data_IF_000252186387
#
_entry.id   IF_000252186387
#
_cell.length_a   1.000
_cell.length_b   1.000
_cell.length_c   1.000
_cell.angle_alpha   90.00
_cell.angle_beta   90.00
_cell.angle_gamma   90.00
#
_symmetry.space_group_name_H-M   'P 1'
#
loop_
_entity.id
_entity.type
_entity.pdbx_description
1 polymer ?
#
# COMPACT_ATOMS: atom_id res chain seq x y z
N UNK A 1 -37.78 12.95 -19.71
CA UNK A 1 -36.31 12.93 -20.42
C UNK A 1 -35.68 14.33 -19.84
N UNK A 2 -34.91 14.06 -19.10
CA UNK A 2 -34.15 15.18 -18.52
C UNK A 2 -33.11 15.31 -19.38
N UNK A 3 -33.31 16.49 -20.27
CA UNK A 3 -32.30 17.13 -21.51
C UNK A 3 -31.10 17.38 -20.10
N UNK A 4 -29.89 16.78 -20.38
CA UNK A 4 -28.62 17.31 -19.52
C UNK A 4 -28.02 18.46 -20.22
N UNK A 5 -27.86 19.09 -19.18
CA UNK A 5 -27.40 20.59 -19.40
C UNK A 5 -25.64 19.89 -19.45
N UNK A 6 -25.22 19.94 -20.95
CA UNK A 6 -24.22 20.49 -21.37
C UNK A 6 -23.02 21.62 -20.68
N UNK A 7 -22.54 21.38 -19.51
CA UNK A 7 -21.89 22.45 -18.79
C UNK A 7 -20.79 23.29 -20.35
N UNK A 8 -21.64 24.52 -19.96
CA UNK A 8 -20.55 25.56 -21.41
C UNK A 8 -19.43 25.48 -21.12
N UNK A 9 -18.42 25.33 -21.85
CA UNK A 9 -16.83 25.91 -21.35
C UNK A 9 -16.23 26.68 -21.65
N UNK A 10 -17.45 27.35 -21.69
CA UNK A 10 -17.06 29.49 -21.90
C UNK A 10 -17.32 30.17 -20.81
N UNK A 11 -17.76 29.32 -19.86
CA UNK A 11 -18.13 30.02 -18.34
C UNK A 11 -16.87 30.39 -17.89
N UNK A 12 -15.77 29.81 -17.88
CA UNK A 12 -14.14 30.13 -17.11
C UNK A 12 -13.73 30.26 -15.69
N UNK A 13 -15.08 29.39 -15.80
CA UNK A 13 -15.27 28.92 -14.02
C UNK A 13 -14.00 27.79 -13.33
N UNK A 14 -13.09 28.17 -12.85
CA UNK A 14 -12.13 27.35 -12.33
C UNK A 14 -12.24 26.67 -11.34
N UNK A 15 -12.51 25.29 -11.27
CA UNK A 15 -12.54 24.39 -9.94
C UNK A 15 -11.56 23.86 -9.77
N UNK A 16 -11.17 23.87 -8.26
CA UNK A 16 -10.09 23.60 -7.53
C UNK A 16 -10.50 22.40 -6.51
N UNK A 17 -9.94 21.31 -6.35
CA UNK A 17 -10.79 20.35 -5.74
C UNK A 17 -9.03 20.16 -4.43
N UNK A 18 -10.19 20.23 -3.06
CA UNK A 18 -9.19 20.38 -2.04
C UNK A 18 -9.64 18.99 -1.21
N UNK A 19 -9.10 18.89 -0.67
CA UNK A 19 -9.01 17.55 0.65
C UNK A 19 -8.30 17.62 1.78
N UNK A 20 -8.73 17.41 3.21
CA UNK A 20 -8.02 17.25 4.46
C UNK A 20 -8.19 15.55 5.12
N UNK A 21 -7.26 15.24 5.91
CA UNK A 21 -7.23 14.25 6.65
C UNK A 21 -7.68 14.57 7.69
N UNK A 22 -8.30 13.41 8.45
CA UNK A 22 -8.96 13.27 9.99
C UNK A 22 -8.37 12.70 10.76
N UNK A 23 -7.77 13.02 12.21
CA UNK A 23 -6.49 12.34 13.03
C UNK A 23 -7.09 10.53 13.05
N UNK A 24 -6.12 9.93 12.66
CA UNK A 24 -5.75 8.60 12.94
C UNK A 24 -7.12 7.77 14.01
N UNK A 25 -7.54 6.67 13.29
CA UNK A 25 -8.82 6.04 14.33
C UNK A 25 -9.55 7.14 15.20
N UNK A 26 -10.25 8.09 14.26
CA UNK A 26 -11.18 8.65 15.74
C UNK A 26 -12.41 8.80 14.43
N UNK A 27 -13.20 7.97 14.96
CA UNK A 27 -14.78 7.96 14.03
C UNK A 27 -15.71 8.50 14.82
N UNK A 28 -15.55 9.25 15.96
CA UNK A 28 -16.61 9.77 16.51
C UNK A 28 -17.25 11.34 15.81
N UNK A 29 -18.62 11.28 16.24
CA UNK A 29 -19.09 12.00 15.44
C UNK A 29 -18.89 13.55 15.61
N UNK A 30 -18.22 13.85 16.60
CA UNK A 30 -17.60 15.12 16.77
C UNK A 30 -16.89 15.59 15.74
N UNK A 31 -15.90 14.84 15.62
CA UNK A 31 -14.67 14.94 14.55
C UNK A 31 -15.06 14.91 13.32
N UNK A 32 -16.22 14.29 12.89
CA UNK A 32 -17.06 14.11 11.61
C UNK A 32 -17.52 15.38 11.01
N UNK A 33 -18.76 16.46 12.38
CA UNK A 33 -18.91 17.55 11.96
C UNK A 33 -18.12 18.24 12.01
N UNK A 34 -17.13 19.17 13.02
CA UNK A 34 -15.89 19.56 12.99
C UNK A 34 -15.07 19.44 11.95
N UNK A 35 -15.08 18.29 10.65
CA UNK A 35 -14.04 18.66 9.90
C UNK A 35 -15.02 19.05 8.90
N UNK A 36 -15.96 18.51 8.70
CA UNK A 36 -17.06 19.15 7.65
C UNK A 36 -17.12 21.14 7.59
N UNK A 37 -17.03 21.36 8.70
CA UNK A 37 -17.22 22.39 9.56
C UNK A 37 -16.19 23.47 9.14
N UNK A 38 -14.88 22.47 9.38
CA UNK A 38 -13.59 23.08 8.78
C UNK A 38 -13.57 23.20 7.70
N UNK A 39 -14.19 22.86 6.21
CA UNK A 39 -14.08 23.11 5.28
C UNK A 39 -15.59 23.44 4.15
N UNK A 40 -16.61 23.57 5.13
CA UNK A 40 -17.49 25.00 4.36
C UNK A 40 -17.20 26.28 4.15
N UNK A 41 -16.19 27.30 4.77
CA UNK A 41 -16.02 28.60 4.41
C UNK A 41 -14.58 28.38 3.12
N UNK A 42 -14.28 29.15 2.36
CA UNK A 42 -13.17 29.84 1.36
C UNK A 42 -11.85 29.49 2.46
N UNK A 43 -11.52 30.31 3.14
CA UNK A 43 -10.51 31.02 3.89
C UNK A 43 -10.14 29.46 4.69
N UNK A 44 -11.43 28.78 5.77
CA UNK A 44 -10.59 27.76 5.78
C UNK A 44 -10.25 26.33 5.37
N UNK A 45 -10.82 26.18 3.97
CA UNK A 45 -10.60 25.47 2.97
C UNK A 45 -8.58 25.53 2.88
N UNK A 46 -8.43 27.26 1.99
CA UNK A 46 -7.15 27.13 1.97
C UNK A 46 -6.06 27.05 3.23
N UNK A 47 -6.88 27.22 3.99
CA UNK A 47 -5.94 27.16 4.90
C UNK A 47 -5.41 25.66 5.54
N UNK A 48 -6.42 25.21 5.75
CA UNK A 48 -6.66 23.92 6.28
C UNK A 48 -6.37 22.26 5.38
N UNK A 49 -6.32 22.55 4.05
CA UNK A 49 -6.52 21.25 3.33
C UNK A 49 -5.49 21.50 2.05
N UNK A 50 -5.34 20.13 1.80
CA UNK A 50 -4.41 19.95 0.28
C UNK A 50 -5.07 20.46 -0.96
N UNK A 51 -4.53 20.74 -2.07
CA UNK A 51 -4.65 20.70 -3.39
C UNK A 51 -4.55 18.96 -3.64
N UNK A 52 -5.98 18.51 -4.38
CA UNK A 52 -5.62 17.19 -4.99
C UNK A 52 -5.19 17.48 -6.02
N UNK A 53 -4.30 16.62 -6.66
CA UNK A 53 -3.59 16.14 -8.32
C UNK A 53 -4.44 16.14 -8.72
N UNK A 54 -4.41 16.85 -9.97
CA UNK A 54 -5.07 15.93 -11.17
C UNK A 54 -4.90 15.23 -11.33
N UNK A 55 -5.98 14.29 -12.00
CA UNK A 55 -5.63 13.22 -13.05
C UNK A 55 -4.72 13.47 -14.27
N UNK A 56 -3.66 12.71 -14.45
CA UNK A 56 -2.92 13.37 -15.87
C UNK A 56 -3.81 12.71 -17.18
N UNK A 57 -4.27 11.67 -16.73
CA UNK A 57 -5.39 11.21 -18.03
C UNK A 57 -6.82 10.95 -18.00
N UNK A 58 -7.50 11.40 -16.77
CA UNK A 58 -8.56 11.01 -16.69
C UNK A 58 -9.83 12.14 -17.16
N UNK A 59 -11.19 11.82 -17.23
CA UNK A 59 -11.72 13.50 -17.19
C UNK A 59 -11.50 14.83 -15.94
N UNK A 60 -11.67 15.90 -16.39
CA UNK A 60 -11.15 17.18 -15.85
C UNK A 60 -11.75 17.44 -14.37
N UNK A 61 -12.41 16.74 -13.80
CA UNK A 61 -13.31 16.18 -12.96
C UNK A 61 -12.84 14.65 -12.15
N UNK A 62 -12.24 14.38 -12.83
CA UNK A 62 -11.62 13.02 -11.84
C UNK A 62 -10.33 13.48 -11.02
N UNK A 63 -10.83 12.92 -10.21
CA UNK A 63 -9.20 12.78 -9.27
C UNK A 63 -9.06 11.91 -8.17
N UNK A 64 -7.72 11.15 -8.46
CA UNK A 64 -6.76 10.04 -7.50
C UNK A 64 -6.72 10.34 -6.05
N UNK A 65 -7.24 9.87 -4.82
CA UNK A 65 -6.74 9.39 -3.45
C UNK A 65 -6.47 8.35 -3.07
N UNK A 66 -5.54 8.38 -2.45
CA UNK A 66 -4.91 7.02 -1.41
C UNK A 66 -5.97 6.67 -0.50
N UNK A 67 -6.12 5.88 -0.45
CA UNK A 67 -7.11 5.31 0.81
C UNK A 67 -6.16 4.51 1.67
N UNK A 68 -6.23 5.47 2.95
CA UNK A 68 -5.63 4.76 4.19
C UNK A 68 -6.83 4.29 4.97
N UNK A 69 -6.26 3.13 5.86
CA UNK A 69 -7.22 2.41 6.30
C UNK A 69 -7.35 3.24 8.01
N UNK A 70 -8.89 3.64 8.23
CA UNK A 70 -8.50 4.23 9.45
C UNK A 70 -8.46 5.46 9.93
N UNK A 71 -8.18 6.13 8.38
CA UNK A 71 -8.01 7.66 8.17
C UNK A 71 -9.04 8.07 7.45
N UNK A 72 -9.84 9.24 8.30
CA UNK A 72 -11.12 9.36 7.02
C UNK A 72 -10.55 10.88 5.95
N UNK A 73 -11.21 11.44 5.06
CA UNK A 73 -10.75 12.30 4.70
C UNK A 73 -11.86 13.44 4.13
N UNK A 74 -12.09 13.98 4.28
CA UNK A 74 -13.00 15.45 3.49
C UNK A 74 -12.87 15.77 2.56
N UNK A 75 -13.33 15.98 1.42
CA UNK A 75 -13.51 16.82 -0.07
C UNK A 75 -14.07 17.75 0.22
N UNK A 76 -14.04 18.50 -0.89
CA UNK A 76 -14.68 20.06 -1.38
C UNK A 76 -13.91 20.71 -2.50
N UNK A 77 -14.98 21.47 -3.34
CA UNK A 77 -14.48 21.44 -4.60
C UNK A 77 -14.83 22.98 -4.55
N UNK A 78 -14.10 24.16 -4.92
CA UNK A 78 -14.53 25.74 -4.78
C UNK A 78 -14.15 26.11 -6.39
N UNK A 79 -15.42 26.82 -6.79
CA UNK A 79 -15.33 27.31 -8.01
C UNK A 79 -14.99 28.90 -8.00
N UNK A 80 -13.80 29.15 -8.82
CA UNK A 80 -14.02 30.67 -8.97
C UNK A 80 -14.11 30.82 -10.26
N UNK A 81 -15.04 32.45 -10.07
CA UNK A 81 -15.18 32.93 -11.48
C UNK A 81 -14.42 34.14 -11.60
N UNK A 82 -13.71 34.29 -13.08
CA UNK A 82 -13.33 35.36 -13.59
C UNK A 82 -13.76 36.32 -13.22
N UNK A 83 -14.82 37.05 -12.01
CA UNK A 83 -14.98 38.57 -12.01
C UNK A 83 -14.59 37.92 -10.31
N UNK A 84 -13.98 37.13 -9.61
CA UNK A 84 -13.62 37.03 -8.58
C UNK A 84 -14.34 36.29 -7.13
N UNK A 85 -15.45 36.75 -7.97
CA UNK A 85 -16.79 35.64 -6.89
C UNK A 85 -15.95 33.99 -6.70
N UNK A 86 -16.18 33.64 -4.97
CA UNK A 86 -15.42 32.30 -5.34
C UNK A 86 -17.03 31.43 -4.61
N UNK A 87 -16.64 30.61 -4.94
CA UNK A 87 -18.47 29.14 -4.11
C UNK A 87 -17.58 28.18 -3.80
N UNK A 88 -17.79 27.58 -2.70
CA UNK A 88 -17.46 25.99 -2.47
C UNK A 88 -18.81 25.58 -1.76
N UNK A 89 -18.56 24.59 -2.99
CA UNK A 89 -19.42 23.33 -3.02
C UNK A 89 -19.18 22.31 -1.46
N UNK A 90 -20.77 21.67 -1.13
CA UNK A 90 -20.74 21.18 0.35
C UNK A 90 -19.72 19.95 0.31
N UNK A 91 -18.62 19.47 1.81
CA UNK A 91 -17.89 18.97 1.43
C UNK A 91 -18.62 17.61 1.80
N UNK A 92 -17.89 16.59 1.41
CA UNK A 92 -18.48 15.17 1.40
C UNK A 92 -17.00 14.19 2.23
N UNK A 93 -17.45 13.66 3.17
CA UNK A 93 -16.82 12.95 3.87
C UNK A 93 -16.54 11.00 3.69
N UNK A 94 -15.67 10.69 3.84
CA UNK A 94 -15.38 9.38 3.74
C UNK A 94 -14.55 8.49 4.77
N UNK A 95 -14.73 7.51 4.87
CA UNK A 95 -13.37 7.05 5.45
C UNK A 95 -12.80 5.67 4.72
N UNK A 96 -13.51 6.03 3.39
CA UNK A 96 -13.39 4.30 1.97
C UNK A 96 -13.72 3.43 2.76
N UNK A 97 -14.52 3.26 3.54
CA UNK A 97 -14.93 1.42 4.18
C UNK A 97 -16.56 2.51 4.81
N UNK A 98 -17.90 1.33 4.93
CA UNK A 98 -18.85 1.32 5.35
C UNK A 98 -18.82 1.74 6.81
N UNK A 99 -19.30 2.64 7.54
CA UNK A 99 -19.09 2.65 8.88
C UNK A 99 -20.38 2.90 9.72
N UNK A 100 -21.78 2.24 9.03
CA UNK A 100 -22.79 2.29 8.91
C UNK A 100 -23.18 0.79 9.22
N UNK A 101 -23.01 -0.12 8.69
CA UNK A 101 -22.83 -1.61 9.16
C UNK A 101 -22.19 -1.98 9.84
N UNK A 102 -20.53 -1.69 9.71
CA UNK A 102 -19.54 -2.71 10.25
C UNK A 102 -18.61 -2.09 10.44
N UNK A 103 -18.44 -1.12 11.80
CA UNK A 103 -16.94 -0.36 12.45
C UNK A 103 -15.81 -1.31 12.15
N UNK A 104 -16.21 -2.66 11.95
CA UNK A 104 -14.62 -3.65 12.04
C UNK A 104 -14.20 -3.47 10.42
N UNK A 105 -14.67 -3.34 9.62
CA UNK A 105 -14.61 -3.26 8.68
C UNK A 105 -13.59 -2.12 8.15
N UNK A 106 -13.87 -1.03 8.79
CA UNK A 106 -12.85 0.27 8.67
C UNK A 106 -11.52 0.38 9.35
N UNK A 107 -11.41 -0.52 9.95
CA UNK A 107 -10.40 -0.57 10.74
C UNK A 107 -9.65 -2.10 10.11
N UNK A 108 -8.02 -2.15 10.41
CA UNK A 108 -7.40 -3.79 10.41
C UNK A 108 -8.24 -4.58 11.50
N UNK A 109 -8.70 -5.82 11.11
CA UNK A 109 -9.63 -6.50 11.83
C UNK A 109 -7.89 -7.16 12.64
N UNK A 110 -7.77 -6.53 14.20
CA UNK A 110 -6.13 -6.84 14.41
C UNK A 110 -6.94 -8.23 15.57
N UNK A 111 -7.36 -9.07 14.98
CA UNK A 111 -7.64 -10.86 15.98
C UNK A 111 -6.45 -10.78 17.00
N UNK A 112 -6.36 -11.87 17.71
CA UNK A 112 -5.33 -12.04 18.32
C UNK A 112 -4.04 -12.66 17.86
N UNK A 113 -4.72 -13.69 16.69
CA UNK A 113 -3.56 -14.02 15.82
C UNK A 113 -3.06 -13.53 15.13
N UNK A 114 -3.39 -12.26 14.36
CA UNK A 114 -2.86 -10.79 13.43
C UNK A 114 -1.71 -10.28 14.58
N UNK A 115 -2.41 -9.78 15.93
CA UNK A 115 -1.30 -9.04 16.74
C UNK A 115 -0.09 -10.12 17.20
N UNK A 116 -0.23 -11.31 17.31
CA UNK A 116 0.73 -12.74 17.50
C UNK A 116 1.88 -12.66 16.53
N UNK A 117 1.44 -12.80 15.00
CA UNK A 117 2.25 -12.58 13.86
C UNK A 117 3.12 -11.68 13.69
N UNK A 118 2.35 -10.31 13.82
CA UNK A 118 2.50 -8.86 13.70
C UNK A 118 4.17 -8.79 14.56
N UNK A 119 3.98 -9.05 15.63
CA UNK A 119 5.21 -9.42 16.47
C UNK A 119 6.08 -10.08 16.34
N UNK A 120 5.95 -11.64 15.89
CA UNK A 120 6.75 -12.60 15.88
C UNK A 120 7.83 -11.91 14.38
N UNK A 121 6.77 -11.41 13.43
CA UNK A 121 7.58 -10.77 12.42
C UNK A 121 8.90 -9.91 12.41
N UNK A 122 8.06 -8.97 13.59
CA UNK A 122 8.92 -7.74 13.81
C UNK A 122 10.33 -8.68 14.46
N UNK A 123 10.20 -9.42 15.48
CA UNK A 123 11.03 -9.96 16.17
C UNK A 123 12.45 -10.72 14.94
N UNK A 124 11.26 -11.37 14.16
CA UNK A 124 12.43 -12.19 13.39
C UNK A 124 13.01 -11.29 11.64
N UNK A 125 12.54 -10.30 11.85
CA UNK A 125 12.92 -9.50 10.71
C UNK A 125 13.75 -8.34 11.51
N UNK A 126 14.20 -8.32 12.62
CA UNK A 126 15.21 -7.87 13.51
C UNK A 126 16.48 -8.90 13.30
N UNK A 127 16.06 -9.93 13.88
CA UNK A 127 17.48 -11.20 12.97
C UNK A 127 17.45 -11.11 11.73
N UNK A 128 16.65 -11.10 10.67
CA UNK A 128 17.26 -11.40 9.43
C UNK A 128 17.90 -9.92 9.24
N UNK A 129 18.09 -8.49 9.56
CA UNK A 129 18.69 -7.49 9.71
C UNK A 129 19.91 -7.61 9.82
N UNK A 130 20.09 -8.14 11.46
CA UNK A 130 21.68 -7.87 11.44
C UNK A 130 22.26 -8.88 11.49
N UNK A 131 21.56 -10.28 11.65
CA UNK A 131 22.11 -11.50 11.65
C UNK A 131 21.86 -12.63 10.64
N UNK A 132 21.35 -12.43 9.75
CA UNK A 132 20.66 -13.30 8.70
C UNK A 132 21.71 -13.53 7.85
N UNK A 133 23.03 -12.97 7.54
CA UNK A 133 24.00 -12.78 6.66
C UNK A 133 24.54 -14.43 7.38
N UNK A 134 24.86 -14.14 8.46
CA UNK A 134 25.45 -15.49 9.59
C UNK A 134 24.75 -16.50 9.41
N UNK A 135 23.47 -16.89 9.70
CA UNK A 135 22.46 -17.71 9.94
C UNK A 135 22.03 -18.04 8.42
N UNK A 136 22.67 -18.56 7.65
CA UNK A 136 21.93 -18.88 6.14
C UNK A 136 21.33 -19.73 5.90
N UNK A 137 21.19 -20.74 6.47
CA UNK A 137 20.16 -21.52 6.56
C UNK A 137 18.66 -21.36 7.04
N UNK A 138 18.53 -20.10 8.20
CA UNK A 138 17.70 -19.57 8.76
C UNK A 138 16.92 -19.12 7.82
N UNK A 139 18.16 -17.51 7.02
CA UNK A 139 17.66 -17.03 5.99
C UNK A 139 16.92 -17.40 5.34
N UNK A 140 17.48 -18.49 4.35
CA UNK A 140 16.86 -18.97 3.60
C UNK A 140 15.40 -19.72 3.61
N UNK A 141 15.17 -20.40 4.95
CA UNK A 141 13.52 -21.05 5.27
C UNK A 141 12.89 -19.32 5.10
N UNK A 142 13.44 -18.57 5.90
CA UNK A 142 12.31 -17.12 6.06
C UNK A 142 12.08 -16.61 4.92
N UNK A 143 13.41 -16.38 3.90
CA UNK A 143 13.23 -15.48 2.84
C UNK A 143 12.09 -16.89 1.48
N UNK A 144 12.06 -17.83 1.65
CA UNK A 144 11.38 -18.86 0.68
C UNK A 144 9.65 -19.18 1.66
N UNK A 145 9.93 -18.72 2.82
CA UNK A 145 8.52 -18.54 3.31
C UNK A 145 7.77 -17.27 3.20
N UNK A 146 8.58 -16.45 2.91
CA UNK A 146 7.58 -14.89 2.11
C UNK A 146 7.67 -15.11 0.96
N UNK A 147 8.06 -15.51 0.19
CA UNK A 147 7.83 -15.92 -1.29
C UNK A 147 6.71 -16.43 -1.52
N UNK A 148 6.69 -17.62 -0.55
CA UNK A 148 5.30 -18.45 -0.38
C UNK A 148 4.28 -17.76 -0.02
N UNK A 149 4.32 -17.00 0.89
CA UNK A 149 3.00 -16.00 1.30
C UNK A 149 2.43 -15.18 0.29
N UNK A 150 4.14 -14.53 -0.05
CA UNK A 150 3.48 -13.62 -1.53
C UNK A 150 2.75 -14.48 -2.63
N UNK A 151 2.77 -15.50 -3.02
CA UNK A 151 2.55 -16.28 -4.07
C UNK A 151 1.24 -16.66 -3.74
N UNK A 152 1.05 -17.15 -2.50
CA UNK A 152 -0.10 -17.65 -1.90
C UNK A 152 -1.22 -16.73 -1.89
N UNK A 153 -1.19 -15.67 -1.31
CA UNK A 153 -1.99 -14.51 -1.34
C UNK A 153 -2.46 -13.80 -2.18
N UNK A 154 -1.74 -13.68 -3.48
CA UNK A 154 -2.04 -13.34 -4.87
C UNK A 154 -2.88 -14.04 -5.58
N UNK A 155 -2.46 -15.34 -5.19
CA UNK A 155 -3.68 -16.32 -5.75
C UNK A 155 -5.02 -16.21 -5.06
N UNK A 156 -5.19 -16.35 -2.99
CA UNK A 156 -6.25 -16.75 -2.78
C UNK A 156 -6.85 -15.11 -2.49
N UNK A 157 -6.55 -14.26 -2.63
CA UNK A 157 -7.36 -13.07 -2.78
C UNK A 157 -8.29 -13.00 -3.24
N UNK A 158 -8.83 -13.70 -4.82
CA UNK A 158 -9.78 -14.09 -5.70
C UNK A 158 -10.76 -15.22 -5.45
N UNK A 159 -10.38 -15.98 -4.20
CA UNK A 159 -11.07 -17.27 -3.81
C UNK A 159 -11.60 -17.32 -2.58
N UNK A 160 -10.83 -16.42 -2.01
CA UNK A 160 -11.56 -16.22 -0.42
C UNK A 160 -12.08 -14.67 -0.17
N UNK A 161 -13.18 -14.87 0.44
CA UNK A 161 -13.52 -13.32 1.08
C UNK A 161 -13.68 -12.90 2.76
N UNK A 162 -13.16 -13.60 3.37
CA UNK A 162 -12.38 -13.54 4.99
C UNK A 162 -11.06 -13.05 4.70
N UNK A 163 -10.69 -11.73 5.28
CA UNK A 163 -9.54 -11.29 5.13
C UNK A 163 -8.54 -12.17 5.91
N UNK A 164 -9.14 -12.89 7.35
CA UNK A 164 -8.40 -13.15 8.31
C UNK A 164 -8.00 -15.20 8.27
N UNK A 165 -9.01 -15.46 7.41
CA UNK A 165 -8.93 -16.83 7.17
C UNK A 165 -7.83 -16.98 6.38
N UNK A 166 -7.72 -16.10 4.80
CA UNK A 166 -6.81 -16.33 3.76
C UNK A 166 -5.50 -15.89 4.11
N UNK A 167 -5.04 -14.82 5.20
CA UNK A 167 -4.00 -14.78 5.64
C UNK A 167 -3.47 -15.97 6.58
N UNK A 168 -4.03 -16.76 7.20
CA UNK A 168 -3.60 -17.89 7.88
C UNK A 168 -3.07 -18.93 6.87
N UNK A 169 -3.58 -19.11 6.35
CA UNK A 169 -3.69 -20.39 4.93
C UNK A 169 -2.41 -19.61 4.13
N UNK A 170 -2.26 -18.58 3.64
CA UNK A 170 -0.90 -18.05 2.86
C UNK A 170 0.29 -18.11 3.59
N UNK A 171 0.18 -17.74 5.19
CA UNK A 171 1.55 -18.11 6.03
C UNK A 171 1.52 -19.65 6.61
N UNK A 172 0.61 -20.45 6.47
CA UNK A 172 1.13 -22.10 6.48
C UNK A 172 1.77 -22.62 5.14
N UNK A 173 1.28 -21.97 3.75
CA UNK A 173 1.70 -22.29 2.81
C UNK A 173 2.91 -21.76 2.43
N UNK A 174 3.22 -20.57 3.19
CA UNK A 174 4.63 -20.31 2.93
C UNK A 174 5.47 -20.90 4.14
N UNK A 175 5.04 -21.32 5.05
CA UNK A 175 6.15 -22.04 5.48
C UNK A 175 6.25 -23.50 4.87
N UNK A 176 5.33 -23.96 4.34
CA UNK A 176 5.83 -25.24 3.29
C UNK A 176 6.55 -24.94 2.22
N UNK A 177 6.46 -23.54 1.58
CA UNK A 177 7.68 -23.19 0.60
C UNK A 177 8.99 -22.89 1.09
N UNK A 178 9.11 -22.94 2.69
CA UNK A 178 9.94 -22.31 3.23
C UNK A 178 11.09 -23.80 3.57
N UNK A 179 10.48 -24.71 3.78
CA UNK A 179 10.88 -26.38 3.66
C UNK A 179 11.38 -27.07 2.79
N UNK A 180 10.49 -26.35 1.90
CA UNK A 180 10.44 -26.94 0.14
C UNK A 180 12.18 -26.64 -0.08
N UNK A 181 12.29 -25.22 -0.04
CA UNK A 181 13.45 -24.44 -0.71
C UNK A 181 14.76 -24.66 0.12
N UNK A 182 14.46 -24.33 1.79
CA UNK A 182 15.49 -25.23 2.61
C UNK A 182 16.33 -26.60 2.17
N UNK A 183 15.54 -27.87 1.61
CA UNK A 183 15.29 -28.80 1.45
C UNK A 183 16.00 -29.01 0.42
N UNK A 184 15.82 -28.54 -0.80
CA UNK A 184 16.09 -28.19 -2.09
C UNK A 184 18.04 -27.20 -2.06
N UNK A 185 18.12 -26.49 -0.77
CA UNK A 185 19.70 -26.17 -0.36
C UNK A 185 19.97 -27.80 -0.04
N UNK A 186 19.80 -28.53 0.98
CA UNK A 186 20.58 -29.97 1.26
C UNK A 186 20.80 -30.79 -0.03
N UNK A 187 19.50 -31.18 -1.16
CA UNK A 187 19.96 -31.40 -2.24
C UNK A 187 21.33 -31.09 -3.22
N UNK A 188 20.75 -29.82 -3.59
CA UNK A 188 21.55 -29.01 -4.40
C UNK A 188 23.27 -28.34 -4.24
N UNK A 189 23.45 -28.27 -2.74
CA UNK A 189 24.31 -27.31 -2.38
C UNK A 189 24.74 -26.48 -3.07
N UNK A 190 24.06 -25.82 -4.33
CA UNK A 190 24.47 -24.76 -4.76
C UNK A 190 24.30 -23.47 -4.65
N UNK A 191 25.58 -22.62 -4.04
CA UNK A 191 24.97 -21.46 -3.27
C UNK A 191 24.63 -20.14 -4.44
N UNK A 192 24.44 -20.52 -5.35
CA UNK A 192 23.62 -19.19 -6.18
C UNK A 192 21.94 -19.50 -6.15
N UNK A 193 21.89 -20.51 -6.04
CA UNK A 193 20.25 -20.64 -6.16
C UNK A 193 19.60 -20.00 -5.13
N UNK A 194 20.18 -20.26 -3.70
CA UNK A 194 20.03 -19.62 -2.35
C UNK A 194 20.10 -17.98 -2.38
N UNK A 195 20.75 -17.79 -3.06
CA UNK A 195 21.01 -16.01 -3.14
C UNK A 195 19.95 -15.50 -4.18
N UNK A 196 19.13 -16.35 -4.75
CA UNK A 196 18.62 -15.83 -5.98
C UNK A 196 17.00 -15.14 -5.08
N UNK A 197 16.53 -16.19 -4.46
CA UNK A 197 14.81 -15.95 -3.10
C UNK A 197 15.40 -14.52 -2.66
N UNK A 198 16.55 -14.52 -1.68
CA UNK A 198 16.58 -12.73 -1.07
C UNK A 198 16.66 -11.98 -2.01
N UNK A 199 17.35 -12.07 -3.25
CA UNK A 199 17.49 -10.93 -4.02
C UNK A 199 15.99 -10.47 -4.65
N UNK A 200 15.29 -11.78 -5.47
CA UNK A 200 13.79 -11.73 -5.60
C UNK A 200 13.05 -10.60 -4.53
N UNK A 201 13.03 -11.46 -3.40
CA UNK A 201 11.94 -10.65 -2.73
C UNK A 201 11.99 -8.83 -2.67
N UNK A 202 13.87 -8.45 -2.70
CA UNK A 202 14.02 -7.55 -2.45
C UNK A 202 13.93 -6.61 -3.63
N UNK A 203 13.49 -7.13 -4.20
CA UNK A 203 13.65 -6.52 -5.66
C UNK A 203 11.80 -6.43 -6.12
N UNK A 204 11.34 -7.82 -5.56
CA UNK A 204 9.19 -7.27 -5.76
C UNK A 204 9.07 -6.12 -4.81
N UNK A 205 9.78 -6.20 -4.07
CA UNK A 205 9.62 -5.08 -2.73
C UNK A 205 10.18 -3.44 -3.60
N UNK A 206 11.02 -3.22 -4.38
CA UNK A 206 11.72 -2.14 -4.45
C UNK A 206 10.57 -1.98 -6.20
N UNK A 207 10.47 -2.61 -6.49
CA UNK A 207 10.00 -2.66 -7.53
C UNK A 207 8.29 -2.45 -7.11
N UNK A 208 7.85 -2.44 -6.19
CA UNK A 208 6.23 -2.34 -5.74
C UNK A 208 6.47 -1.34 -5.07
N UNK A 209 7.34 -0.43 -4.11
CA UNK A 209 7.17 0.59 -4.35
C UNK A 209 7.45 1.73 -5.64
N UNK A 210 8.40 1.67 -6.55
CA UNK A 210 8.80 2.26 -7.49
C UNK A 210 7.51 2.38 -8.81
N UNK A 211 6.62 1.41 -8.12
CA UNK A 211 5.69 1.21 -9.04
C UNK A 211 4.24 1.77 -8.32
N UNK A 212 4.35 1.91 -7.15
CA UNK A 212 3.29 2.96 -6.97
C UNK A 212 3.13 4.10 -6.69
N UNK A 213 4.75 5.03 -6.73
CA UNK A 213 4.61 6.34 -7.31
C UNK A 213 4.45 6.34 -8.71
N UNK A 214 4.57 5.39 -10.17
CA UNK A 214 4.37 5.76 -11.26
C UNK A 214 2.91 5.72 -11.57
N UNK A 215 2.40 4.76 -10.78
CA UNK A 215 0.85 4.07 -10.96
C UNK A 215 0.06 5.23 -11.20
N UNK A 216 0.31 6.89 -10.55
CA UNK A 216 -0.55 7.83 -10.42
C UNK A 216 -0.05 8.32 -11.68
N UNK A 217 0.79 8.41 -12.33
CA UNK A 217 1.21 9.17 -13.37
C UNK A 217 0.88 8.27 -14.64
N UNK A 218 0.23 7.31 -15.13
CA UNK A 218 0.50 6.79 -16.49
C UNK A 218 -1.10 5.47 -16.49
N UNK A 219 -1.54 6.11 -17.24
CA UNK A 219 -2.88 4.79 -17.20
C UNK A 219 -2.88 3.93 -18.15
N UNK A 220 -2.10 3.72 -18.20
CA UNK A 220 -1.26 2.28 -19.12
C UNK A 220 -1.04 1.45 -18.13
N UNK A 221 -1.56 1.70 -16.51
CA UNK A 221 -0.72 0.74 -15.80
C UNK A 221 -1.85 0.62 -14.98
N UNK A 222 -3.42 1.37 -14.87
CA UNK A 222 -4.21 0.55 -14.64
C UNK A 222 -4.71 -1.12 -14.97
N UNK A 223 -4.24 -1.36 -16.11
CA UNK A 223 -4.40 -2.58 -16.97
C UNK A 223 -3.41 -3.65 -16.21
N UNK A 224 -4.13 -4.75 -15.36
CA UNK A 224 -3.50 -5.84 -14.35
C UNK A 224 -2.38 -6.51 -15.30
N UNK A 225 -2.69 -6.75 -16.86
CA UNK A 225 -1.69 -7.37 -17.51
C UNK A 225 -0.53 -6.60 -17.20
N UNK A 226 -0.50 -5.68 -17.92
CA UNK A 226 0.73 -4.56 -17.75
C UNK A 226 1.45 -4.11 -16.29
N UNK A 227 0.71 -4.23 -15.14
CA UNK A 227 1.30 -4.21 -14.14
C UNK A 227 2.04 -5.34 -13.82
N UNK A 228 1.51 -6.56 -14.09
CA UNK A 228 2.64 -7.58 -13.73
C UNK A 228 3.68 -8.44 -14.61
N UNK A 229 3.43 -7.68 -16.10
CA UNK A 229 4.39 -7.80 -16.79
C UNK A 229 5.47 -6.95 -16.87
N UNK A 230 5.66 -5.41 -16.19
CA UNK A 230 6.35 -4.75 -16.28
C UNK A 230 6.72 -4.83 -14.50
N UNK A 231 6.25 -5.64 -13.36
CA UNK A 231 6.59 -5.75 -12.33
C UNK A 231 7.84 -6.44 -12.03
N UNK A 232 7.07 -7.98 -13.04
CA UNK A 232 8.14 -8.73 -13.34
C UNK A 232 9.38 -9.03 -13.99
N UNK A 233 9.63 -8.36 -15.30
CA UNK A 233 10.70 -7.45 -15.98
C UNK A 233 11.32 -6.95 -15.21
N UNK A 234 10.73 -5.63 -14.37
CA UNK A 234 11.99 -4.86 -13.63
C UNK A 234 12.52 -6.12 -12.39
N UNK A 235 11.72 -6.92 -11.90
CA UNK A 235 12.42 -7.27 -11.02
C UNK A 235 13.93 -8.10 -11.49
N UNK A 236 13.68 -8.84 -12.47
CA UNK A 236 14.20 -10.02 -13.28
C UNK A 236 16.04 -9.13 -13.71
N UNK A 237 15.63 -8.06 -14.43
CA UNK A 237 16.17 -6.92 -14.44
C UNK A 237 17.67 -6.67 -13.18
N UNK A 238 17.17 -6.20 -12.41
CA UNK A 238 17.89 -5.79 -11.20
C UNK A 238 18.48 -7.38 -10.39
N UNK A 239 17.57 -8.41 -10.86
CA UNK A 239 18.04 -9.17 -10.33
C UNK A 239 19.23 -9.89 -11.08
N UNK A 240 19.16 -9.84 -12.58
CA UNK A 240 20.43 -10.28 -13.18
C UNK A 240 21.43 -8.97 -13.04
N UNK A 241 20.92 -7.68 -12.80
CA UNK A 241 22.55 -6.59 -12.14
C UNK A 241 23.16 -7.18 -10.91
N UNK A 242 22.57 -8.41 -10.27
CA UNK A 242 23.34 -8.25 -8.68
C UNK A 242 23.93 -9.62 -8.94
N UNK A 243 24.18 -10.15 -9.57
CA UNK A 243 24.73 -11.41 -9.74
C UNK A 243 26.06 -11.41 -9.53
N UNK A 244 26.81 -10.58 -10.25
CA UNK A 244 28.28 -10.22 -10.17
C UNK A 244 28.85 -10.30 -8.54
N UNK A 245 27.93 -9.95 -7.61
CA UNK A 245 28.36 -9.56 -6.22
C UNK A 245 27.37 -10.26 -5.38
N UNK A 246 27.21 -11.61 -5.26
CA UNK A 246 26.09 -12.07 -4.85
C UNK A 246 26.13 -12.12 -3.07
N UNK A 247 27.49 -12.23 -2.82
CA UNK A 247 27.55 -12.02 -1.20
C UNK A 247 27.24 -10.67 -0.95
N UNK A 248 27.52 -10.02 -1.66
CA UNK A 248 27.23 -8.36 -0.90
C UNK A 248 25.74 -8.06 -1.21
N UNK A 249 25.22 -8.47 -2.36
CA UNK A 249 23.80 -8.59 -2.61
C UNK A 249 22.85 -9.09 -1.95
N UNK A 250 23.31 -10.22 -1.02
CA UNK A 250 22.46 -11.14 -0.26
C UNK A 250 22.14 -10.25 0.83
N UNK A 251 23.36 -9.82 1.41
CA UNK A 251 23.28 -9.26 2.79
C UNK A 251 22.13 -7.73 2.76
N UNK A 252 22.67 -6.91 1.69
CA UNK A 252 21.98 -5.75 1.36
C UNK A 252 20.30 -6.03 1.18
N UNK A 253 19.84 -7.18 0.60
CA UNK A 253 18.44 -7.53 0.11
C UNK A 253 18.02 -8.45 1.51
N UNK A 254 19.02 -9.33 2.53
CA UNK A 254 18.36 -9.41 3.78
C UNK A 254 18.26 -8.31 4.32
N UNK A 255 19.00 -7.42 5.01
CA UNK A 255 18.97 -6.24 5.26
C UNK A 255 17.52 -5.40 5.49
N UNK A 256 17.36 -5.29 4.10
CA UNK A 256 15.95 -4.65 3.18
C UNK A 256 14.47 -4.82 3.81
N UNK A 257 14.47 -6.42 3.27
CA UNK A 257 13.44 -6.89 3.66
C UNK A 257 13.66 -7.49 5.13
N UNK A 258 14.31 -7.52 5.79
CA UNK A 258 14.38 -7.34 7.46
C UNK A 258 13.58 -6.00 7.85
N UNK A 259 14.31 -5.15 7.09
CA UNK A 259 13.90 -3.69 7.95
C UNK A 259 12.41 -3.65 7.84
N UNK A 260 12.42 -3.83 6.15
CA UNK A 260 10.26 -3.87 5.99
C UNK A 260 9.53 -4.31 7.07
N UNK A 261 10.45 -5.76 7.17
CA UNK A 261 9.33 -7.03 7.78
C UNK A 261 9.21 -6.48 9.28
N UNK A 262 10.21 -5.52 9.82
CA UNK A 262 10.24 -4.74 11.40
C UNK A 262 9.01 -4.00 10.99
N UNK A 263 9.73 -2.62 10.22
CA UNK A 263 8.89 -1.56 10.52
C UNK A 263 7.24 -1.76 10.17
N UNK A 264 6.61 -2.36 9.01
CA UNK A 264 5.59 -2.91 8.82
C UNK A 264 4.37 -3.22 9.87
N UNK A 265 4.91 -4.13 10.53
CA UNK A 265 4.34 -5.15 11.68
C UNK A 265 4.10 -3.96 12.95
N UNK A 266 5.29 -3.36 13.36
CA UNK A 266 4.98 -2.63 14.11
C UNK A 266 4.02 -1.51 13.97
N UNK A 267 3.95 -0.49 12.87
CA UNK A 267 3.11 0.31 12.59
C UNK A 267 1.63 -0.28 11.90
N UNK A 268 1.23 -1.01 11.45
CA UNK A 268 0.04 -2.07 11.35
C UNK A 268 -0.35 -1.77 13.20
N UNK A 269 0.58 -2.37 14.12
CA UNK A 269 0.14 -2.91 15.38
C UNK A 269 -0.31 -1.49 16.15
N UNK A 270 0.19 -0.53 15.72
CA UNK A 270 0.15 0.88 16.53
C UNK A 270 -0.91 1.29 15.75
N UNK A 271 -1.11 1.11 14.72
CA UNK A 271 -2.10 1.91 13.90
C UNK A 271 -1.90 2.72 12.94
N UNK A 272 -0.84 3.29 12.81
CA UNK A 272 -0.09 3.89 12.18
C UNK A 272 0.00 4.40 10.97
N UNK A 273 -0.51 5.40 10.14
CA UNK A 273 -0.40 5.82 8.94
C UNK A 273 1.15 5.55 8.14
N UNK A 274 2.07 5.40 8.77
CA UNK A 274 3.46 5.18 8.50
C UNK A 274 3.80 3.68 7.54
N UNK A 275 2.95 3.32 8.04
CA UNK A 275 2.48 1.67 6.73
C UNK A 275 2.55 2.02 5.47
N UNK A 276 2.03 3.37 5.31
CA UNK A 276 1.59 3.27 3.77
C UNK A 276 2.72 4.14 3.19
N UNK A 277 3.65 4.61 3.92
CA UNK A 277 5.15 5.31 3.30
C UNK A 277 6.10 4.49 3.02
N UNK A 278 5.96 2.95 3.30
CA UNK A 278 6.68 1.80 3.09
C UNK A 278 6.09 0.55 2.31
#
# INVERSE_FOLDING_TARGET
PYNGTSCDPRSGLKHTFYHAFIPEWDFTEETYFTSIMNMMTYDSVVDRSYVAVESPTGPPFQRLFSSYRGIGRVFTIVAKAPSGAVSVYVPTFTYSCNTTYNTATCGLMMTTFVKVENALLAFIGLFICFKGHRYYLTNLFIMGSITGTFVSYVFLVKYVTTEVDFIMIATVIGMVFGIIWTSTWWCLHSPILSVLIPLFNCFCLVTAILYSIVRDMLPVFESDVNYWVTFFSLSLVFLFLSLPRPLASNVAASSVVGAYMTVVPIAISIGSSIAYVF
#
